data_IF_067132394113
#
_entry.id   IF_067132394113
#
_cell.length_a   1.000
_cell.length_b   1.000
_cell.length_c   1.000
_cell.angle_alpha   90.00
_cell.angle_beta   90.00
_cell.angle_gamma   90.00
#
_symmetry.space_group_name_H-M   'P 1'
#
loop_
_entity.id
_entity.type
_entity.pdbx_description
1 polymer ?
#
# COMPACT_ATOMS: atom_id res chain seq x y z
N UNK A 1 6.85 -24.97 -20.90
CA UNK A 1 5.62 -24.80 -19.42
C UNK A 1 7.14 -24.75 -18.84
N UNK A 2 7.30 -23.48 -18.16
CA UNK A 2 8.45 -23.71 -17.25
C UNK A 2 7.30 -23.37 -16.07
N UNK A 3 7.74 -24.31 -14.97
CA UNK A 3 7.26 -24.76 -13.54
C UNK A 3 7.55 -23.03 -12.96
N UNK A 4 6.92 -22.09 -12.12
CA UNK A 4 7.30 -21.64 -10.85
C UNK A 4 7.66 -21.90 -9.55
N UNK A 5 8.58 -22.16 -9.41
CA UNK A 5 8.84 -22.23 -8.26
C UNK A 5 8.86 -21.19 -6.90
N UNK A 6 7.87 -21.75 -6.20
CA UNK A 6 6.79 -21.02 -5.19
C UNK A 6 7.86 -20.96 -4.08
N UNK A 7 8.77 -20.60 -3.80
CA UNK A 7 9.72 -20.51 -2.90
C UNK A 7 8.31 -20.53 -1.30
N UNK A 8 8.20 -21.34 -0.47
CA UNK A 8 7.65 -21.36 0.79
C UNK A 8 8.53 -21.00 2.30
N UNK A 9 8.54 -19.73 2.50
CA UNK A 9 9.17 -19.08 3.56
C UNK A 9 8.14 -19.53 5.14
N UNK A 10 8.53 -21.19 5.61
CA UNK A 10 7.61 -21.56 6.42
C UNK A 10 8.19 -20.90 7.82
N UNK A 11 7.78 -19.54 8.41
CA UNK A 11 7.75 -19.10 9.84
C UNK A 11 7.29 -19.96 10.63
N UNK A 12 7.79 -20.66 11.90
CA UNK A 12 7.06 -21.49 12.96
C UNK A 12 6.78 -20.60 13.55
N UNK A 13 5.48 -20.13 13.62
CA UNK A 13 4.89 -19.35 14.89
C UNK A 13 4.76 -20.18 15.77
N UNK A 14 5.49 -20.04 17.13
CA UNK A 14 5.18 -20.43 18.19
C UNK A 14 3.82 -19.59 18.56
N UNK A 15 3.14 -20.37 19.50
CA UNK A 15 1.70 -20.62 20.05
C UNK A 15 0.90 -19.96 20.33
N UNK A 16 -0.03 -18.98 20.21
CA UNK A 16 -0.79 -18.37 21.42
C UNK A 16 -1.86 -16.98 21.18
N UNK A 17 -0.91 -16.63 19.91
CA UNK A 17 -2.13 -15.02 19.16
C UNK A 17 -2.44 -15.56 18.01
N UNK A 18 -3.64 -15.07 17.80
CA UNK A 18 -4.74 -14.97 16.54
C UNK A 18 -3.63 -14.88 15.52
N UNK A 19 -3.12 -15.32 14.74
CA UNK A 19 -2.68 -14.92 13.40
C UNK A 19 -3.24 -14.31 12.45
N UNK A 20 -2.30 -12.92 12.19
CA UNK A 20 -2.77 -12.37 10.77
C UNK A 20 -2.64 -12.73 9.94
N UNK A 21 -3.37 -12.77 8.85
CA UNK A 21 -3.09 -13.43 7.34
C UNK A 21 -3.29 -11.96 6.43
N UNK A 22 -2.18 -11.98 5.62
CA UNK A 22 -1.99 -10.61 4.85
C UNK A 22 -1.56 -11.04 3.47
N UNK A 23 -2.36 -10.92 2.72
CA UNK A 23 -1.71 -11.06 0.84
C UNK A 23 -1.67 -10.05 0.87
N UNK A 24 0.01 -10.00 0.28
CA UNK A 24 0.88 -8.97 -0.38
C UNK A 24 1.14 -9.70 -2.24
N UNK A 25 0.26 -9.08 -3.31
CA UNK A 25 0.05 -9.93 -4.31
C UNK A 25 -0.04 -11.07 -4.53
N UNK A 26 1.09 -12.17 -4.79
CA UNK A 26 0.79 -13.44 -4.86
C UNK A 26 0.93 -14.15 -3.20
N UNK A 27 1.77 -13.65 -2.76
CA UNK A 27 2.44 -14.09 -1.38
C UNK A 27 1.38 -13.73 -0.50
N UNK A 28 0.65 -14.83 0.66
CA UNK A 28 0.03 -15.14 1.47
C UNK A 28 1.48 -15.23 2.86
N UNK A 29 1.13 -14.33 3.39
CA UNK A 29 1.82 -14.52 5.07
C UNK A 29 0.67 -14.26 5.81
N UNK A 30 0.94 -15.20 6.86
CA UNK A 30 0.48 -15.54 8.17
C UNK A 30 1.29 -15.56 9.40
N UNK A 31 1.11 -14.38 10.75
CA UNK A 31 2.39 -14.56 11.19
C UNK A 31 1.55 -13.93 12.85
N UNK A 32 1.73 -14.18 14.02
CA UNK A 32 1.42 -13.64 15.07
C UNK A 32 1.15 -11.83 14.59
N UNK A 33 0.13 -11.38 15.19
CA UNK A 33 -0.36 -10.01 15.18
C UNK A 33 0.51 -9.39 15.93
N UNK A 34 1.11 -8.09 15.29
CA UNK A 34 2.34 -7.41 16.05
C UNK A 34 1.80 -6.66 17.43
N UNK A 35 2.15 -6.51 18.65
CA UNK A 35 1.86 -6.12 19.48
C UNK A 35 1.40 -4.26 19.26
N UNK A 36 0.59 -3.82 19.90
CA UNK A 36 0.05 -2.38 19.69
C UNK A 36 0.76 -1.61 19.61
N UNK A 37 1.78 -1.52 20.69
CA UNK A 37 3.13 -0.90 21.26
C UNK A 37 4.10 -0.79 19.29
N UNK A 38 4.56 -2.02 19.09
CA UNK A 38 5.33 -1.95 17.66
C UNK A 38 4.27 -1.37 16.42
N UNK A 39 3.05 -1.68 16.17
CA UNK A 39 2.24 -1.18 15.57
C UNK A 39 2.37 0.64 15.64
N UNK A 40 1.91 1.03 16.57
CA UNK A 40 2.52 2.65 16.58
C UNK A 40 3.74 3.03 16.78
N UNK A 41 4.96 2.40 17.23
CA UNK A 41 5.88 3.01 16.95
C UNK A 41 6.37 2.46 15.23
N UNK A 42 5.87 1.38 14.58
CA UNK A 42 5.70 2.05 13.11
C UNK A 42 5.17 2.71 12.34
N UNK A 43 4.16 3.07 13.13
CA UNK A 43 3.45 4.27 12.39
C UNK A 43 4.65 5.43 12.55
N UNK A 44 4.23 5.75 13.76
CA UNK A 44 5.15 7.32 14.08
C UNK A 44 6.68 7.40 13.15
N UNK A 45 7.45 6.17 12.95
CA UNK A 45 8.54 6.39 12.72
C UNK A 45 8.13 6.25 11.27
N UNK A 46 7.50 6.03 10.56
CA UNK A 46 7.14 5.97 8.97
C UNK A 46 6.83 7.84 9.02
N UNK A 47 5.65 8.32 9.77
CA UNK A 47 5.42 9.23 9.58
C UNK A 47 6.49 10.26 9.77
N UNK A 48 7.46 10.12 10.75
CA UNK A 48 8.51 10.53 10.64
C UNK A 48 9.40 10.54 9.31
N UNK A 49 9.48 9.65 9.02
CA UNK A 49 10.51 9.78 7.56
C UNK A 49 9.61 10.42 6.51
N UNK A 50 8.50 10.06 6.33
CA UNK A 50 7.59 10.41 5.04
C UNK A 50 7.52 12.38 5.48
N UNK A 51 7.51 12.83 6.56
CA UNK A 51 7.30 14.34 6.60
C UNK A 51 8.78 14.72 6.31
N UNK A 52 10.11 14.23 6.87
CA UNK A 52 11.42 14.30 6.18
C UNK A 52 11.24 14.90 4.38
N UNK A 53 10.82 13.99 3.99
CA UNK A 53 10.63 13.46 2.54
C UNK A 53 9.81 14.81 2.02
N UNK A 54 8.72 15.17 2.91
CA UNK A 54 7.85 15.77 2.08
C UNK A 54 8.22 17.28 1.91
N UNK A 55 8.99 17.80 3.17
CA UNK A 55 9.82 18.96 3.55
C UNK A 55 10.90 19.27 2.29
N UNK A 56 11.45 18.02 1.72
CA UNK A 56 12.09 18.06 0.97
C UNK A 56 11.35 18.28 -0.56
N UNK A 57 10.67 17.81 -1.24
CA UNK A 57 9.52 17.76 -2.12
C UNK A 57 9.04 19.40 -1.90
N UNK A 58 8.45 20.06 -1.08
CA UNK A 58 8.15 21.10 -1.38
C UNK A 58 8.61 22.48 -1.01
N UNK A 59 10.41 22.11 -1.36
CA UNK A 59 11.65 23.29 -1.66
C UNK A 59 11.32 23.42 -3.32
N UNK A 60 11.68 24.86 -3.65
CA UNK A 60 11.21 25.13 -5.24
C UNK A 60 12.40 24.85 -5.82
N UNK A 61 12.27 24.36 -6.89
CA UNK A 61 13.16 23.54 -7.99
C UNK A 61 12.49 22.29 -7.63
N UNK A 62 11.90 21.68 -6.66
CA UNK A 62 11.63 20.05 -6.85
C UNK A 62 10.34 19.86 -7.90
N UNK A 63 10.07 19.73 -8.88
CA UNK A 63 8.49 19.20 -9.40
C UNK A 63 8.36 17.39 -9.60
N UNK A 64 7.40 17.28 -8.93
CA UNK A 64 7.10 16.00 -9.09
C UNK A 64 5.91 15.88 -10.67
N UNK A 65 6.29 16.22 -11.47
CA UNK A 65 5.63 15.74 -12.88
C UNK A 65 4.55 14.84 -13.04
N UNK A 66 3.31 15.02 -13.09
CA UNK A 66 2.20 14.08 -13.31
C UNK A 66 2.45 13.94 -14.98
N UNK A 67 3.40 12.45 -15.25
CA UNK A 67 3.34 11.49 -16.45
C UNK A 67 2.22 11.72 -17.50
N UNK A 68 2.63 12.35 -18.13
CA UNK A 68 1.16 11.86 -19.52
C UNK A 68 1.26 10.10 -19.23
N UNK A 69 -0.08 9.44 -19.58
CA UNK A 69 -0.30 7.86 -19.23
C UNK A 69 0.08 7.05 -18.08
N UNK A 70 0.40 7.87 -16.64
CA UNK A 70 0.55 7.28 -15.60
C UNK A 70 -0.19 7.76 -14.63
N UNK A 71 -1.47 6.98 -14.14
CA UNK A 71 -2.55 7.08 -13.11
C UNK A 71 -1.71 7.26 -11.65
N UNK A 72 -2.07 8.68 -11.06
CA UNK A 72 -1.85 8.79 -9.57
C UNK A 72 -2.99 8.18 -8.78
N UNK A 73 -3.14 7.88 -7.79
CA UNK A 73 -3.86 7.12 -7.25
C UNK A 73 -4.05 8.10 -5.79
N UNK A 74 -4.99 8.31 -5.24
CA UNK A 74 -5.53 8.64 -3.67
C UNK A 74 -6.76 8.37 -3.20
N UNK A 75 -6.56 8.07 -1.85
CA UNK A 75 -7.91 7.47 -1.27
C UNK A 75 -8.91 9.06 -1.15
N UNK A 76 -10.14 8.47 -1.51
CA UNK A 76 -11.05 9.56 -1.14
C UNK A 76 -11.37 10.37 -0.08
N UNK A 77 -12.06 11.49 0.37
CA UNK A 77 -11.70 12.28 1.56
C UNK A 77 -12.63 11.93 2.24
N UNK A 78 -13.60 11.24 2.03
CA UNK A 78 -14.94 10.97 2.64
C UNK A 78 -15.19 9.38 3.26
N UNK A 79 -15.01 8.60 1.78
CA UNK A 79 -14.46 7.21 2.04
C UNK A 79 -13.45 6.66 1.97
N UNK A 80 -12.60 6.38 3.13
CA UNK A 80 -10.77 5.69 2.68
C UNK A 80 -11.22 4.42 2.10
N UNK A 81 -12.05 3.61 2.39
CA UNK A 81 -12.54 2.32 1.35
C UNK A 81 -12.37 2.50 -0.34
N UNK A 82 -13.01 3.82 -0.61
CA UNK A 82 -12.43 4.22 -2.09
C UNK A 82 -11.27 4.54 -2.56
N UNK A 83 -10.76 4.26 -3.86
CA UNK A 83 -9.61 4.50 -4.61
C UNK A 83 -9.88 5.58 -5.20
N UNK A 84 -9.08 6.75 -5.52
CA UNK A 84 -9.69 7.78 -6.81
C UNK A 84 -8.26 7.44 -7.92
N UNK A 85 -8.39 7.46 -8.94
CA UNK A 85 -7.50 7.08 -10.28
C UNK A 85 -7.63 8.91 -10.78
N UNK A 86 -6.68 9.61 -10.80
CA UNK A 86 -6.36 10.26 -11.84
C UNK A 86 -5.31 10.01 -13.09
N UNK A 87 -6.18 9.95 -14.29
CA UNK A 87 -5.05 9.77 -15.15
C UNK A 87 -5.57 10.54 -16.30
N UNK A 88 -4.59 11.50 -17.33
CA UNK A 88 -4.74 12.21 -18.57
C UNK A 88 -5.49 13.46 -17.93
N UNK A 89 -5.82 14.35 -16.63
CA UNK A 89 -7.61 14.42 -16.51
C UNK A 89 -8.31 13.70 -15.70
N UNK A 90 -8.72 12.88 -16.61
CA UNK A 90 -10.10 12.06 -16.15
C UNK A 90 -9.79 11.47 -14.56
N UNK A 91 -10.54 12.09 -13.65
CA UNK A 91 -10.88 11.12 -12.46
C UNK A 91 -11.52 10.14 -12.42
N UNK A 92 -11.63 8.86 -11.50
CA UNK A 92 -12.18 7.90 -11.63
C UNK A 92 -12.38 7.51 -9.99
N UNK A 93 -13.36 6.99 -9.84
CA UNK A 93 -13.61 6.25 -8.28
C UNK A 93 -13.56 4.82 -8.43
N UNK A 94 -12.99 3.82 -7.80
CA UNK A 94 -12.63 2.79 -7.54
C UNK A 94 -12.10 1.62 -6.61
N UNK A 95 -11.85 0.24 -6.76
CA UNK A 95 -11.47 -0.35 -6.32
C UNK A 95 -9.96 -0.86 -6.82
N UNK A 96 -8.71 -1.42 -5.85
CA UNK A 96 -7.97 -2.27 -6.11
C UNK A 96 -8.45 -3.66 -5.96
N UNK A 97 -9.22 -4.51 -7.36
CA UNK A 97 -9.31 -5.77 -7.15
C UNK A 97 -8.28 -6.42 -7.84
N UNK A 98 -7.39 -7.48 -7.70
CA UNK A 98 -6.36 -8.34 -7.92
C UNK A 98 -5.30 -7.39 -8.57
N UNK A 99 -4.83 -6.18 -8.00
CA UNK A 99 -3.70 -5.66 -8.25
C UNK A 99 -4.38 -4.91 -9.24
N UNK A 100 -5.74 -4.70 -10.15
CA UNK A 100 -5.79 -3.95 -11.20
C UNK A 100 -7.13 -2.94 -10.67
N UNK A 101 -7.05 -1.83 -10.94
CA UNK A 101 -7.98 -0.64 -10.54
C UNK A 101 -9.40 -0.70 -11.24
N UNK A 102 -10.31 -0.85 -10.50
CA UNK A 102 -11.81 -1.26 -10.93
C UNK A 102 -12.54 0.12 -10.71
N UNK A 103 -13.26 0.79 -11.62
CA UNK A 103 -13.92 1.91 -11.61
C UNK A 103 -15.65 1.59 -11.08
N UNK A 104 -16.10 2.09 -10.50
CA UNK A 104 -17.19 1.92 -9.25
C UNK A 104 -18.09 3.29 -10.10
N UNK A 105 -18.14 4.31 -10.88
CA UNK A 105 -18.79 5.51 -11.45
C UNK A 105 -18.05 5.55 -13.20
#
# INVERSE_FOLDING_TARGET
MEGSVVTRATTQSRSGRRGRTVKFGDVTVTAPAPSATAVKHNVERSTEALERLARRFARPGVSIRARKDVPLFSLDSEDPDVMVRTMNGRTERGHMVDGSFHAID
#
